data_IF_333789379656
#
_entry.id   IF_333789379656
#
_cell.length_a   1.000
_cell.length_b   1.000
_cell.length_c   1.000
_cell.angle_alpha   90.00
_cell.angle_beta   90.00
_cell.angle_gamma   90.00
#
_symmetry.space_group_name_H-M   'P 1'
#
loop_
_entity.id
_entity.type
_entity.pdbx_description
1 polymer ?
#
# COMPACT_ATOMS: atom_id res chain seq x y z
N UNK A 1 -2.49 -45.03 25.31
CA UNK A 1 -3.21 -44.16 24.93
C UNK A 1 -2.13 -43.31 24.03
N UNK A 2 -2.23 -43.26 23.11
CA UNK A 2 -1.31 -42.52 22.19
C UNK A 2 -1.78 -41.65 21.91
N UNK A 3 -0.74 -39.85 22.35
CA UNK A 3 -1.44 -38.70 21.64
C UNK A 3 -0.90 -38.31 20.48
N UNK A 4 -1.62 -38.22 19.85
CA UNK A 4 -1.04 -37.95 18.23
C UNK A 4 -1.25 -36.16 18.00
N UNK A 5 0.33 -35.84 18.19
CA UNK A 5 0.36 -34.25 18.26
C UNK A 5 -0.14 -34.23 16.82
N UNK A 6 -0.95 -32.91 16.37
CA UNK A 6 -1.38 -32.80 15.19
C UNK A 6 -0.79 -31.26 15.27
N UNK A 7 0.77 -31.01 14.36
CA UNK A 7 1.34 -30.24 13.69
C UNK A 7 0.47 -29.35 12.76
N UNK A 8 0.13 -28.47 12.97
CA UNK A 8 -0.95 -27.37 12.58
C UNK A 8 0.29 -26.44 11.25
N UNK A 9 0.56 -27.27 10.20
CA UNK A 9 1.21 -25.98 9.42
C UNK A 9 0.39 -25.11 8.87
N UNK A 10 0.75 -23.89 9.66
CA UNK A 10 0.82 -22.75 9.23
C UNK A 10 1.11 -21.99 7.88
N UNK A 11 0.38 -22.40 6.69
CA UNK A 11 1.01 -22.13 5.15
C UNK A 11 0.61 -20.54 5.49
N UNK A 12 1.84 -19.84 5.31
CA UNK A 12 1.42 -17.96 5.74
C UNK A 12 1.23 -17.61 4.24
N UNK A 13 -0.22 -17.11 3.75
CA UNK A 13 -0.48 -16.79 2.82
C UNK A 13 0.43 -15.89 1.88
N UNK A 14 1.67 -16.03 1.64
CA UNK A 14 1.88 -15.20 0.55
C UNK A 14 0.92 -14.86 -0.17
N UNK A 15 0.44 -13.04 -0.08
CA UNK A 15 -0.45 -12.50 -0.95
C UNK A 15 0.59 -12.03 -2.23
N UNK A 16 0.27 -12.88 -3.26
CA UNK A 16 0.78 -12.65 -4.59
C UNK A 16 0.24 -11.34 -4.79
N UNK A 17 0.66 -10.33 -5.17
CA UNK A 17 0.27 -9.29 -6.26
C UNK A 17 0.26 -9.18 -7.78
N UNK A 18 -1.13 -9.81 -7.99
CA UNK A 18 -0.64 -10.24 -9.43
C UNK A 18 -1.00 -8.49 -9.38
N UNK A 19 -0.86 -8.29 -11.06
CA UNK A 19 -1.13 -7.04 -11.72
C UNK A 19 -2.28 -6.90 -12.49
N UNK A 20 -3.53 -6.62 -11.86
CA UNK A 20 -4.47 -6.34 -11.85
C UNK A 20 -5.64 -5.29 -13.45
N UNK A 21 -5.71 -5.52 -14.40
CA UNK A 21 -6.30 -4.76 -15.14
C UNK A 21 -7.32 -4.31 -14.85
N UNK A 22 -7.90 -2.70 -14.75
CA UNK A 22 -8.71 -1.91 -14.64
C UNK A 22 -9.16 -1.37 -15.76
N UNK A 23 -10.89 -2.15 -16.38
CA UNK A 23 -11.67 -1.61 -17.28
C UNK A 23 -12.04 -0.50 -17.16
N UNK A 24 -11.81 0.69 -18.21
CA UNK A 24 -12.40 1.82 -17.84
C UNK A 24 -13.16 1.92 -20.02
N UNK A 25 -14.80 2.29 -19.57
CA UNK A 25 -15.81 2.13 -20.67
C UNK A 25 -16.49 3.58 -20.28
N UNK A 26 -16.83 3.71 -21.67
CA UNK A 26 -17.71 5.21 -22.50
C UNK A 26 -18.96 4.75 -22.11
N UNK A 27 -19.76 5.84 -21.34
CA UNK A 27 -21.33 5.46 -21.15
C UNK A 27 -22.00 7.20 -21.29
N UNK A 28 -22.88 7.58 -22.63
CA UNK A 28 -23.09 8.99 -23.16
C UNK A 28 -21.46 9.74 -22.65
N UNK A 29 -22.13 10.63 -21.74
CA UNK A 29 -20.75 12.00 -21.40
C UNK A 29 -19.67 11.26 -20.58
N UNK A 30 -19.93 9.85 -19.83
CA UNK A 30 -18.66 9.66 -18.78
C UNK A 30 -18.47 8.50 -18.88
N UNK A 31 -16.62 8.60 -18.29
CA UNK A 31 -15.91 7.00 -18.18
C UNK A 31 -16.54 6.77 -16.80
N UNK A 32 -16.81 4.98 -16.91
CA UNK A 32 -16.79 4.23 -16.24
C UNK A 32 -16.44 3.08 -15.95
N UNK A 33 -15.35 2.96 -14.93
CA UNK A 33 -15.74 3.99 -13.52
C UNK A 33 -15.08 4.76 -14.23
N UNK A 34 -15.61 6.35 -12.73
CA UNK A 34 -14.64 7.45 -13.61
C UNK A 34 -13.02 8.06 -12.54
N UNK A 35 -13.18 7.16 -11.72
CA UNK A 35 -12.68 6.77 -10.40
C UNK A 35 -11.83 5.28 -11.02
N UNK A 36 -10.92 5.29 -10.86
CA UNK A 36 -10.00 3.53 -10.90
C UNK A 36 -8.90 4.21 -9.63
N UNK A 37 -9.27 3.21 -8.71
CA UNK A 37 -7.76 2.70 -7.85
C UNK A 37 -7.26 1.76 -8.19
N UNK A 38 -5.94 1.94 -8.44
CA UNK A 38 -4.53 0.32 -9.36
C UNK A 38 -3.76 1.02 -8.28
N UNK A 39 -2.77 -0.29 -8.70
CA UNK A 39 -1.47 -0.48 -7.48
C UNK A 39 -0.46 0.08 -8.73
N UNK A 40 0.54 0.25 -8.15
CA UNK A 40 1.60 0.63 -9.27
C UNK A 40 2.22 -1.30 -10.07
N UNK A 41 2.13 -1.21 -11.02
CA UNK A 41 2.28 -2.55 -11.96
C UNK A 41 1.14 -2.68 -12.86
N UNK A 42 0.21 -2.11 -12.64
CA UNK A 42 -1.78 -2.70 -13.26
C UNK A 42 -1.65 -2.06 -13.98
N UNK A 43 -2.35 -2.47 -14.77
CA UNK A 43 -2.93 -1.83 -16.78
C UNK A 43 -4.21 -1.47 -16.10
N UNK A 44 -4.43 -0.31 -16.93
CA UNK A 44 -5.65 0.05 -17.27
C UNK A 44 -5.65 0.67 -18.14
N UNK A 45 -7.24 -0.03 -19.27
CA UNK A 45 -7.47 -0.12 -19.85
C UNK A 45 -8.33 0.36 -20.83
N UNK A 46 -8.73 1.37 -21.33
CA UNK A 46 -9.72 1.54 -21.83
C UNK A 46 -10.67 1.44 -23.50
N UNK A 47 -11.87 1.13 -23.58
CA UNK A 47 -12.55 1.07 -24.72
C UNK A 47 -12.83 2.83 -25.28
N UNK A 48 -12.62 3.08 -26.10
CA UNK A 48 -12.70 4.23 -26.46
C UNK A 48 -13.57 4.30 -27.99
N UNK A 49 -14.63 4.42 -28.27
CA UNK A 49 -15.66 4.98 -28.98
C UNK A 49 -15.89 5.81 -29.68
N UNK A 50 -15.57 6.41 -30.62
CA UNK A 50 -16.35 7.57 -31.52
C UNK A 50 -17.18 8.05 -30.94
N UNK A 51 -17.58 9.64 -30.73
CA UNK A 51 -16.63 10.51 -30.69
C UNK A 51 -15.56 11.00 -29.64
N UNK A 52 -15.42 9.45 -28.81
CA UNK A 52 -14.68 10.39 -27.98
C UNK A 52 -13.05 10.13 -27.66
N UNK A 53 -12.50 10.06 -26.36
CA UNK A 53 -11.10 10.35 -26.54
C UNK A 53 -10.48 10.32 -25.15
N UNK A 54 -9.50 9.60 -24.82
CA UNK A 54 -9.18 9.51 -23.27
C UNK A 54 -7.53 10.26 -22.85
N UNK A 55 -7.56 11.38 -22.96
CA UNK A 55 -6.58 12.17 -23.07
C UNK A 55 -5.25 12.54 -21.42
N UNK A 56 -4.79 12.09 -21.46
CA UNK A 56 -4.01 12.49 -20.62
C UNK A 56 -3.73 14.44 -19.81
N UNK A 57 -4.02 14.50 -19.20
CA UNK A 57 -3.97 16.16 -18.85
C UNK A 57 -3.19 16.31 -17.48
N UNK A 58 -2.68 17.71 -17.30
CA UNK A 58 -2.37 18.18 -15.86
C UNK A 58 -3.55 18.37 -14.81
N UNK A 59 -3.27 18.17 -13.41
CA UNK A 59 -4.42 18.55 -12.33
C UNK A 59 -5.21 19.72 -12.74
N UNK A 60 -4.17 20.76 -12.52
CA UNK A 60 -4.52 22.26 -13.11
C UNK A 60 -6.16 22.20 -14.58
N UNK A 61 -5.22 21.24 -15.72
CA UNK A 61 -6.27 21.71 -16.84
C UNK A 61 -7.58 20.44 -16.38
N UNK A 62 -7.31 19.61 -15.77
CA UNK A 62 -8.63 18.57 -15.55
C UNK A 62 -9.03 19.16 -14.50
N UNK A 63 -9.23 20.45 -13.53
CA UNK A 63 -9.64 20.65 -12.23
C UNK A 63 -10.41 22.24 -13.27
N UNK A 64 -9.90 22.67 -14.06
CA UNK A 64 -10.22 23.74 -15.24
C UNK A 64 -11.47 23.14 -16.32
N UNK A 65 -12.18 22.07 -16.11
CA UNK A 65 -12.55 20.94 -17.18
C UNK A 65 -11.75 21.68 -18.85
N UNK A 66 -10.76 21.65 -18.73
CA UNK A 66 -9.62 22.48 -20.15
C UNK A 66 -9.41 20.51 -20.84
N UNK A 67 -9.06 21.14 -21.48
CA UNK A 67 -7.93 19.93 -22.71
C UNK A 67 -7.16 19.57 -23.04
N UNK A 68 -5.95 20.80 -22.91
CA UNK A 68 -4.58 21.01 -23.39
C UNK A 68 -3.55 19.50 -22.84
N UNK A 69 -3.38 18.97 -23.51
CA UNK A 69 -2.71 17.35 -23.28
C UNK A 69 -1.08 17.80 -22.58
N UNK A 70 -1.15 16.68 -21.58
CA UNK A 70 -0.14 16.76 -20.85
C UNK A 70 1.28 16.35 -21.67
N UNK A 71 1.97 17.18 -22.44
CA UNK A 71 3.54 16.69 -22.63
C UNK A 71 4.43 15.43 -22.37
N UNK A 72 3.74 14.67 -23.01
CA UNK A 72 4.82 13.12 -23.38
C UNK A 72 3.79 12.32 -22.46
N UNK A 73 2.03 12.51 -22.08
CA UNK A 73 1.02 12.02 -21.60
C UNK A 73 0.34 11.20 -22.71
N UNK A 74 -0.79 10.04 -22.65
CA UNK A 74 -1.19 9.41 -23.26
C UNK A 74 -2.79 10.26 -24.22
N UNK A 75 -2.67 10.07 -25.53
CA UNK A 75 -3.73 10.27 -26.05
C UNK A 75 -4.45 9.65 -27.14
N UNK A 76 -5.71 8.36 -26.44
CA UNK A 76 -6.12 7.49 -27.13
C UNK A 76 -7.48 8.44 -27.57
N UNK A 77 -7.31 8.03 -28.91
CA UNK A 77 -8.68 8.35 -29.96
C UNK A 77 -8.80 7.34 -30.60
N UNK A 78 -10.01 7.32 -31.21
CA UNK A 78 -10.87 5.93 -32.12
C UNK A 78 -10.09 5.49 -33.35
N UNK A 79 -8.78 6.35 -33.86
CA UNK A 79 -7.44 6.24 -35.24
C UNK A 79 -6.32 6.26 -34.48
N UNK A 80 -6.03 5.93 -33.24
CA UNK A 80 -4.79 5.27 -32.75
C UNK A 80 -5.09 4.22 -31.98
N UNK A 81 -6.18 3.31 -31.57
CA UNK A 81 -6.76 2.22 -30.55
C UNK A 81 -6.85 1.43 -31.56
N UNK A 82 -6.52 -0.05 -31.04
CA UNK A 82 -6.79 -1.23 -31.39
C UNK A 82 -8.38 -1.59 -31.42
N UNK A 83 -9.13 -1.46 -32.22
CA UNK A 83 -10.46 -1.77 -31.95
C UNK A 83 -11.46 -1.23 -30.96
N UNK A 84 -10.92 0.34 -30.94
CA UNK A 84 -11.24 0.74 -30.17
C UNK A 84 -10.70 1.04 -28.59
N UNK A 85 -9.58 0.10 -28.90
CA UNK A 85 -9.08 -0.28 -26.98
C UNK A 85 -7.53 -0.11 -26.84
N UNK A 86 -7.26 0.78 -25.94
CA UNK A 86 -5.65 0.86 -25.37
C UNK A 86 -5.82 0.83 -24.44
N UNK A 87 -4.25 0.84 -23.49
CA UNK A 87 -3.99 0.42 -22.34
C UNK A 87 -3.10 1.38 -21.38
N UNK A 88 -2.77 1.78 -20.32
CA UNK A 88 -1.23 1.93 -19.93
C UNK A 88 -0.78 0.88 -18.89
N UNK A 89 0.06 0.92 -18.80
CA UNK A 89 0.85 0.38 -17.14
C UNK A 89 1.05 1.47 -16.27
N UNK A 90 0.53 1.39 -15.15
CA UNK A 90 1.12 2.19 -13.89
C UNK A 90 2.40 2.00 -13.32
N UNK A 91 3.09 2.76 -13.54
CA UNK A 91 4.65 3.04 -13.78
C UNK A 91 5.02 3.63 -12.47
N UNK A 92 4.42 4.55 -11.79
CA UNK A 92 4.60 5.42 -10.94
C UNK A 92 3.27 5.69 -9.94
N UNK A 93 3.76 5.88 -8.22
CA UNK A 93 2.49 6.27 -7.63
C UNK A 93 2.27 7.97 -7.75
N UNK A 94 1.15 7.88 -7.73
CA UNK A 94 0.52 9.43 -7.91
C UNK A 94 -1.46 9.31 -8.13
N UNK A 95 -2.08 10.35 -8.56
CA UNK A 95 -3.06 10.91 -9.19
C UNK A 95 -2.47 10.95 -10.94
N UNK A 96 -3.24 10.30 -12.11
CA UNK A 96 -3.34 10.24 -13.24
C UNK A 96 -4.66 11.22 -13.22
N UNK A 97 -4.52 11.66 -14.55
CA UNK A 97 -5.46 13.30 -14.94
C UNK A 97 -6.26 12.58 -16.01
N UNK A 98 -7.05 12.74 -16.34
CA UNK A 98 -7.43 12.61 -18.03
C UNK A 98 -8.77 13.44 -18.22
N UNK A 99 -9.03 13.31 -19.42
CA UNK A 99 -10.44 13.67 -19.93
C UNK A 99 -10.73 13.77 -21.60
N UNK A 100 -12.06 13.53 -21.67
CA UNK A 100 -12.07 13.60 -23.24
C UNK A 100 -12.35 14.74 -23.64
N UNK A 101 -11.60 14.90 -24.64
CA UNK A 101 -11.25 16.33 -25.16
C UNK A 101 -12.12 17.11 -26.03
N UNK A 102 -13.44 16.00 -26.99
CA UNK A 102 -14.80 16.74 -26.71
C UNK A 102 -14.89 17.19 -26.03
N UNK A 103 -15.22 16.83 -24.82
CA UNK A 103 -16.50 16.90 -24.05
C UNK A 103 -16.03 17.53 -22.62
N UNK A 104 -14.41 17.83 -22.70
CA UNK A 104 -13.60 18.45 -21.11
C UNK A 104 -14.56 19.35 -20.67
N UNK A 105 -15.10 20.04 -21.32
CA UNK A 105 -16.13 21.64 -20.92
C UNK A 105 -17.42 20.97 -20.68
N UNK A 106 -17.78 20.10 -21.03
CA UNK A 106 -19.54 19.07 -20.13
C UNK A 106 -18.61 18.31 -18.89
N UNK A 107 -17.36 18.62 -18.48
CA UNK A 107 -16.90 17.66 -16.95
C UNK A 107 -16.76 15.75 -17.72
N UNK A 108 -16.76 15.69 -19.01
CA UNK A 108 -16.52 14.21 -19.20
C UNK A 108 -14.36 13.89 -19.12
N UNK A 109 -14.34 14.01 -17.53
CA UNK A 109 -12.88 13.64 -17.22
C UNK A 109 -12.79 12.48 -16.04
N UNK A 110 -12.27 11.99 -15.85
CA UNK A 110 -11.79 10.50 -14.72
C UNK A 110 -10.20 10.69 -14.13
N UNK A 111 -10.29 10.21 -13.49
CA UNK A 111 -8.86 10.12 -12.52
C UNK A 111 -8.81 8.46 -12.06
N UNK A 112 -7.03 7.79 -12.45
CA UNK A 112 -6.70 7.02 -11.49
C UNK A 112 -5.27 7.34 -11.10
N UNK A 113 -5.68 6.63 -9.26
CA UNK A 113 -5.13 7.01 -7.71
C UNK A 113 -4.14 5.69 -7.83
N UNK A 114 -3.03 6.20 -8.41
CA UNK A 114 -2.11 4.79 -8.26
C UNK A 114 -0.94 4.67 -6.79
N UNK A 115 -1.09 3.70 -5.87
CA UNK A 115 -0.54 3.55 -4.75
C UNK A 115 0.19 2.35 -5.22
N UNK A 116 1.60 2.48 -4.14
CA UNK A 116 2.21 1.23 -4.03
C UNK A 116 2.02 -0.23 -4.16
N UNK A 117 2.17 -0.58 -4.67
CA UNK A 117 2.70 -2.42 -4.36
C UNK A 117 3.02 -2.39 -3.22
N UNK A 118 3.06 -3.08 -2.30
CA UNK A 118 3.25 -3.05 -1.28
C UNK A 118 2.81 -3.89 0.34
N UNK A 119 3.02 -4.04 1.29
CA UNK A 119 2.43 -3.83 2.40
C UNK A 119 1.69 -3.36 2.49
N UNK A 120 0.26 -3.15 3.02
CA UNK A 120 -0.75 -2.39 3.43
C UNK A 120 0.47 -1.42 4.37
N UNK A 121 0.45 0.00 3.79
CA UNK A 121 0.92 1.04 4.80
C UNK A 121 0.11 0.87 6.10
N UNK A 122 0.11 0.37 7.52
CA UNK A 122 -0.57 0.45 8.18
C UNK A 122 -0.69 1.40 8.78
N UNK A 123 -2.29 2.13 8.47
CA UNK A 123 -2.81 3.14 8.98
C UNK A 123 -3.25 3.67 10.12
N UNK A 124 -2.88 2.93 10.44
CA UNK A 124 -2.31 3.66 12.50
C UNK A 124 -0.90 3.59 12.14
N UNK A 125 -0.31 4.71 11.70
CA UNK A 125 1.00 5.99 12.10
C UNK A 125 1.23 5.94 13.83
N UNK A 126 0.90 4.92 14.50
CA UNK A 126 1.92 4.66 16.02
C UNK A 126 2.76 4.00 15.69
N UNK A 127 3.74 5.02 15.56
CA UNK A 127 5.24 4.74 15.98
C UNK A 127 5.51 4.48 17.61
N UNK A 128 6.10 3.54 17.65
CA UNK A 128 6.59 3.36 18.80
C UNK A 128 8.24 3.33 18.38
N UNK A 129 9.05 3.86 19.59
CA UNK A 129 10.45 3.97 19.27
C UNK A 129 11.28 3.45 20.56
N UNK A 130 12.28 2.47 20.40
CA UNK A 130 12.88 1.75 21.33
C UNK A 130 14.44 2.64 21.91
N UNK A 131 14.79 2.07 22.97
CA UNK A 131 15.91 2.56 23.57
C UNK A 131 16.43 1.96 24.89
N UNK A 132 17.63 1.50 24.62
CA UNK A 132 18.73 2.05 24.38
C UNK A 132 18.95 0.82 22.98
N UNK A 133 19.34 0.86 21.50
CA UNK A 133 19.55 0.49 20.53
C UNK A 133 21.08 1.32 20.12
N UNK A 134 22.15 -0.03 19.97
CA UNK A 134 22.44 -1.09 20.71
C UNK A 134 21.77 -1.75 21.87
N UNK A 135 20.99 -2.83 22.68
CA UNK A 135 20.46 -3.38 23.65
C UNK A 135 21.25 -4.56 24.50
N UNK A 136 21.70 -4.28 25.71
CA UNK A 136 22.73 -5.27 26.19
C UNK A 136 21.29 -6.19 27.44
N UNK A 137 20.72 -5.79 27.99
CA UNK A 137 19.65 -6.34 29.12
C UNK A 137 18.16 -5.82 29.21
N UNK A 138 18.08 -4.62 28.81
CA UNK A 138 16.74 -4.12 28.84
C UNK A 138 16.40 -2.86 28.09
N UNK A 139 15.42 -3.51 27.44
CA UNK A 139 14.80 -2.62 26.10
C UNK A 139 13.71 -1.93 26.36
N UNK A 140 13.59 -0.04 26.23
CA UNK A 140 12.56 0.58 26.60
C UNK A 140 11.92 0.77 25.48
N UNK A 141 10.43 0.90 25.45
CA UNK A 141 9.65 0.93 24.53
C UNK A 141 8.73 2.40 24.73
N UNK A 142 8.60 3.43 24.12
CA UNK A 142 7.81 4.48 23.89
C UNK A 142 6.77 4.30 23.15
N UNK A 143 5.61 5.56 23.46
CA UNK A 143 4.42 5.58 22.31
C UNK A 143 3.91 6.70 22.19
N UNK A 144 3.20 7.40 21.31
CA UNK A 144 2.37 8.53 21.64
C UNK A 144 0.87 8.21 21.28
N UNK A 145 0.89 6.78 21.30
CA UNK A 145 -0.89 6.57 21.20
C UNK A 145 -1.51 6.19 22.61
N UNK A 146 -2.30 6.79 22.86
CA UNK A 146 -3.55 6.79 23.89
C UNK A 146 -4.22 5.57 23.39
N UNK A 147 -3.69 4.50 24.09
CA UNK A 147 -4.63 3.10 24.17
C UNK A 147 -3.91 2.14 24.85
N UNK A 148 -4.69 1.53 26.06
CA UNK A 148 -4.47 0.44 26.41
C UNK A 148 -3.06 -0.99 26.23
N UNK A 149 -2.77 -1.57 26.81
CA UNK A 149 -1.44 -2.60 26.53
C UNK A 149 -1.52 -3.53 25.03
N UNK A 150 -0.49 -3.67 24.39
CA UNK A 150 -0.28 -4.68 23.42
C UNK A 150 1.02 -5.15 23.89
N UNK A 151 -0.15 -6.30 23.34
CA UNK A 151 1.11 -7.64 23.23
C UNK A 151 1.82 -7.50 21.82
N UNK A 152 3.33 -8.13 22.51
CA UNK A 152 4.38 -7.81 21.39
C UNK A 152 5.22 -9.51 21.56
N UNK A 153 5.99 -9.41 20.24
CA UNK A 153 7.02 -10.30 19.78
C UNK A 153 8.14 -9.91 18.94
N UNK A 154 9.01 -10.36 19.05
CA UNK A 154 10.77 -10.29 18.89
C UNK A 154 10.85 -11.48 18.42
N UNK A 155 11.21 -11.19 16.68
CA UNK A 155 11.53 -11.98 15.81
C UNK A 155 12.68 -11.97 15.43
N UNK A 156 13.42 -13.12 15.40
CA UNK A 156 15.40 -13.40 14.36
C UNK A 156 15.16 -12.45 13.39
N UNK A 157 16.24 -12.45 12.56
CA UNK A 157 16.39 -12.25 11.03
C UNK A 157 15.91 -13.29 10.14
N UNK A 158 15.78 -14.34 10.41
CA UNK A 158 14.86 -15.17 9.70
C UNK A 158 13.09 -15.51 9.84
N UNK A 159 12.94 -14.38 10.74
CA UNK A 159 11.39 -14.12 11.32
C UNK A 159 10.32 -15.03 11.72
N UNK A 160 12.03 -16.24 12.78
CA UNK A 160 11.21 -16.75 13.69
C UNK A 160 11.10 -15.70 15.36
N UNK A 161 9.62 -16.36 15.57
CA UNK A 161 9.43 -15.90 17.01
C UNK A 161 10.50 -16.33 18.23
N UNK A 162 11.09 -15.43 18.93
CA UNK A 162 12.05 -15.67 19.74
C UNK A 162 11.56 -15.42 21.13
N UNK A 163 10.96 -14.58 21.18
CA UNK A 163 10.46 -13.84 22.41
C UNK A 163 8.93 -13.27 22.59
N UNK A 164 7.90 -13.71 23.65
CA UNK A 164 6.53 -12.88 23.47
C UNK A 164 6.52 -12.00 24.74
N UNK A 165 5.53 -11.34 24.80
CA UNK A 165 5.16 -10.50 26.29
C UNK A 165 4.06 -10.22 26.00
N UNK A 166 3.15 -10.26 26.42
CA UNK A 166 1.77 -9.85 26.21
C UNK A 166 1.76 -8.65 27.47
N UNK A 167 0.33 -7.82 27.15
CA UNK A 167 0.10 -6.52 27.80
C UNK A 167 1.15 -5.88 28.50
N UNK A 168 2.10 -5.43 27.65
CA UNK A 168 3.00 -4.16 27.53
C UNK A 168 2.48 -2.68 27.83
N UNK A 169 2.94 -2.00 28.84
CA UNK A 169 1.61 -0.84 29.05
C UNK A 169 2.48 0.61 28.08
N UNK A 170 1.21 0.64 26.63
CA UNK A 170 1.34 1.53 26.12
C UNK A 170 1.53 2.98 26.68
N UNK A 171 1.94 4.17 26.38
CA UNK A 171 1.85 5.55 26.53
C UNK A 171 2.50 5.31 28.28
N UNK A 172 3.24 4.32 28.55
CA UNK A 172 4.01 4.67 29.64
C UNK A 172 5.70 4.45 29.55
N UNK A 173 6.61 4.44 30.54
CA UNK A 173 7.36 3.65 30.39
C UNK A 173 7.52 2.07 30.09
N UNK A 174 7.22 1.55 29.12
CA UNK A 174 7.53 -0.07 29.34
C UNK A 174 8.86 -0.14 28.89
N UNK A 175 9.20 -1.84 29.23
CA UNK A 175 10.44 -2.41 29.28
C UNK A 175 10.36 -4.13 29.06
N UNK A 176 11.04 -4.07 27.90
CA UNK A 176 11.08 -5.70 28.12
C UNK A 176 12.76 -6.39 28.40
N UNK A 177 12.56 -7.12 29.12
CA UNK A 177 13.79 -8.13 29.84
C UNK A 177 14.18 -8.92 28.29
N UNK A 178 15.32 -8.37 27.56
CA UNK A 178 16.10 -9.14 26.21
C UNK A 178 17.59 -9.85 26.70
N UNK A 179 17.69 -9.78 28.00
CA UNK A 179 18.91 -10.59 28.38
C UNK A 179 19.37 -11.65 28.07
N UNK A 180 17.93 -12.71 27.56
CA UNK A 180 18.17 -13.79 27.18
C UNK A 180 18.26 -14.03 25.86
N UNK A 181 18.80 -12.75 24.86
CA UNK A 181 18.24 -13.13 23.43
C UNK A 181 19.96 -12.98 23.58
N UNK A 182 20.77 -14.00 22.38
CA UNK A 182 22.24 -13.85 21.52
C UNK A 182 22.21 -12.94 21.13
N UNK A 183 23.41 -12.17 20.69
CA UNK A 183 24.00 -11.76 20.24
C UNK A 183 23.08 -11.69 18.40
N UNK A 184 23.22 -10.38 18.20
CA UNK A 184 22.29 -10.25 16.52
C UNK A 184 20.90 -9.02 16.74
N UNK A 185 20.78 -9.57 15.19
CA UNK A 185 19.70 -8.21 15.26
C UNK A 185 18.25 -9.11 15.22
N UNK A 186 17.48 -8.13 15.71
CA UNK A 186 15.86 -8.86 16.01
C UNK A 186 15.01 -7.52 15.59
N UNK A 187 13.85 -7.92 15.54
CA UNK A 187 12.56 -6.77 15.12
C UNK A 187 11.61 -7.11 16.25
N UNK A 188 10.96 -6.15 17.07
CA UNK A 188 9.95 -5.77 17.72
C UNK A 188 8.86 -5.65 16.75
N UNK A 189 8.00 -6.12 17.00
CA UNK A 189 6.91 -6.37 16.19
C UNK A 189 5.51 -6.56 17.36
N UNK A 190 4.08 -5.83 16.85
CA UNK A 190 3.10 -6.19 17.88
C UNK A 190 2.63 -7.38 17.19
N UNK A 191 1.89 -8.97 18.04
CA UNK A 191 1.28 -9.78 17.82
C UNK A 191 0.29 -9.54 16.80
N UNK A 192 -0.72 -8.43 17.10
CA UNK A 192 -1.72 -8.12 16.11
C UNK A 192 -1.10 -7.43 14.46
N UNK A 193 0.13 -7.29 14.38
CA UNK A 193 0.35 -6.60 13.29
C UNK A 193 0.33 -5.03 12.71
N UNK A 194 -0.39 -4.87 13.99
CA UNK A 194 -0.96 -3.03 14.10
C UNK A 194 -0.12 -1.90 13.74
N UNK A 195 1.44 -2.54 14.27
CA UNK A 195 2.50 -1.51 14.37
C UNK A 195 3.56 -2.00 13.44
N UNK A 196 4.25 -0.60 12.95
CA UNK A 196 5.34 -1.02 12.33
C UNK A 196 6.45 -1.95 12.94
N UNK A 197 7.07 -2.76 12.77
CA UNK A 197 8.44 -3.54 13.41
C UNK A 197 9.40 -2.52 13.38
N UNK A 198 10.03 -2.57 14.66
CA UNK A 198 11.34 -1.92 14.65
C UNK A 198 12.24 -2.27 14.75
N UNK A 199 13.91 -2.44 14.16
CA UNK A 199 14.97 -3.31 14.36
C UNK A 199 15.79 -2.49 15.41
N UNK A 200 16.21 -3.68 16.43
CA UNK A 200 17.17 -3.52 17.35
C UNK A 200 18.60 -4.60 17.02
N UNK A 201 19.50 -3.87 17.46
CA UNK A 201 20.64 -4.61 17.67
C UNK A 201 21.22 -4.95 19.49
N UNK A 202 21.00 -6.71 19.44
CA UNK A 202 21.80 -7.17 20.71
C UNK A 202 22.95 -7.21 20.76
N UNK A 203 23.24 -7.04 21.95
CA UNK A 203 25.09 -6.84 22.14
C UNK A 203 25.79 -8.05 23.44
#
# INVERSE_FOLDING_TARGET
MNKHLLTLLLVGATTCCFATNHLINISGFSFSPATVNAAVGDTVTWNVTGPHTATQVSQATWNANGNTPLSGGFDFTPANTSNGTSFIVCTSVGTIWYVCKPHASMGMKGQINVVATGLPDLVNNVAWSIYPNPVKDVLHLNSNASASTVDVEIINMLGKVVMQTTAVPFGKAASIDVSSLTKGVYFLKSSENKMRPVRFVKL
#
